data_IF_187247879831
#
_entry.id   IF_187247879831
#
_cell.length_a   1.000
_cell.length_b   1.000
_cell.length_c   1.000
_cell.angle_alpha   90.00
_cell.angle_beta   90.00
_cell.angle_gamma   90.00
#
_symmetry.space_group_name_H-M   'P 1'
#
loop_
_entity.id
_entity.type
_entity.pdbx_description
1 polymer ?
#
# COMPACT_ATOMS: atom_id res chain seq x y z
N UNK A 1 -14.65 -8.90 -7.48
CA UNK A 1 -13.54 -8.39 -8.08
C UNK A 1 -12.04 -8.40 -7.85
N UNK A 2 -10.92 -8.43 -8.67
CA UNK A 2 -9.59 -8.28 -7.79
C UNK A 2 -9.44 -7.20 -8.10
N UNK A 3 -9.23 -6.39 -6.91
CA UNK A 3 -9.36 -4.75 -6.99
C UNK A 3 -7.65 -4.34 -6.49
N UNK A 4 -6.79 -3.37 -7.15
CA UNK A 4 -5.65 -2.62 -6.14
C UNK A 4 -6.35 -1.62 -5.89
N UNK A 5 -5.80 -0.48 -4.95
CA UNK A 5 -6.22 0.50 -4.29
C UNK A 5 -4.86 0.97 -4.60
N UNK A 6 -4.28 1.48 -5.11
CA UNK A 6 -2.69 2.64 -4.82
C UNK A 6 -3.08 3.96 -4.48
N UNK A 7 -2.99 4.65 -3.12
CA UNK A 7 -3.11 5.38 -2.42
C UNK A 7 -2.08 6.81 -2.60
N UNK A 8 -2.59 8.03 -2.74
CA UNK A 8 -1.87 9.36 -3.46
C UNK A 8 -0.70 9.28 -3.95
N UNK A 9 -0.47 8.43 -5.19
CA UNK A 9 0.69 8.50 -6.05
C UNK A 9 1.41 10.20 -6.43
N UNK A 10 1.11 10.71 -5.87
CA UNK A 10 1.78 11.93 -5.53
C UNK A 10 3.34 12.08 -5.57
N UNK A 11 3.71 13.15 -6.69
CA UNK A 11 5.00 12.96 -6.89
C UNK A 11 6.05 13.54 -5.15
N UNK A 12 5.42 14.43 -4.91
CA UNK A 12 6.05 14.89 -3.62
C UNK A 12 6.44 13.70 -2.59
N UNK A 13 5.59 12.75 -2.76
CA UNK A 13 6.05 11.70 -1.13
C UNK A 13 7.18 11.30 -2.11
N UNK A 14 7.51 10.94 -3.22
CA UNK A 14 8.58 10.30 -3.75
C UNK A 14 9.57 10.82 -3.78
N UNK A 15 9.49 12.53 -3.72
CA UNK A 15 10.76 13.06 -3.51
C UNK A 15 11.09 13.40 -2.01
N UNK A 16 10.28 13.49 -1.03
CA UNK A 16 10.53 13.42 0.32
C UNK A 16 11.07 11.71 0.45
N UNK A 17 10.63 10.78 -0.07
CA UNK A 17 11.45 9.67 0.50
C UNK A 17 13.07 9.43 0.27
N UNK A 18 13.33 10.33 -1.53
CA UNK A 18 14.47 10.28 -1.66
C UNK A 18 15.29 10.97 -0.72
N UNK A 19 14.49 11.96 -0.27
CA UNK A 19 15.27 13.41 0.44
C UNK A 19 15.89 12.62 1.83
N UNK A 20 14.60 12.12 2.54
CA UNK A 20 15.17 11.12 3.77
C UNK A 20 16.10 9.91 3.37
N UNK A 21 16.41 9.35 1.99
CA UNK A 21 17.26 8.41 1.95
C UNK A 21 18.45 9.07 1.75
N UNK A 22 18.70 10.23 1.27
CA UNK A 22 19.69 10.97 0.83
C UNK A 22 20.35 11.75 1.96
N UNK A 23 19.31 12.15 2.81
CA UNK A 23 19.67 12.31 4.39
C UNK A 23 20.85 10.96 5.08
N UNK A 24 20.47 10.05 4.83
CA UNK A 24 21.11 8.87 5.48
C UNK A 24 22.33 8.39 5.16
N UNK A 25 23.08 9.01 3.73
CA UNK A 25 23.66 8.68 3.08
C UNK A 25 23.54 7.47 2.06
N UNK A 26 22.39 7.44 1.81
CA UNK A 26 21.66 6.47 1.14
C UNK A 26 21.07 6.58 -0.73
N UNK A 27 21.99 5.79 -1.23
CA UNK A 27 21.29 6.32 -3.09
C UNK A 27 19.85 6.00 -3.10
N UNK A 28 19.36 7.01 -3.67
CA UNK A 28 17.46 6.88 -4.21
C UNK A 28 17.43 5.36 -5.18
N UNK A 29 16.24 5.09 -4.70
CA UNK A 29 15.81 4.06 -5.54
C UNK A 29 15.44 3.90 -6.97
N UNK A 30 15.37 2.92 -7.32
CA UNK A 30 14.50 3.25 -8.97
C UNK A 30 13.49 3.12 -8.25
N UNK A 31 12.15 4.04 -8.69
CA UNK A 31 11.10 4.54 -8.75
C UNK A 31 10.48 3.84 -9.73
N UNK A 32 11.24 3.68 -10.70
CA UNK A 32 10.17 3.21 -11.83
C UNK A 32 10.18 1.54 -11.99
N UNK A 33 11.38 0.98 -11.21
CA UNK A 33 10.50 -0.63 -11.12
C UNK A 33 9.11 -0.78 -9.72
N UNK A 34 9.06 -0.11 -9.13
CA UNK A 34 7.12 0.17 -8.78
C UNK A 34 6.15 -0.24 -9.40
N UNK A 35 6.30 0.57 -11.08
CA UNK A 35 5.29 0.71 -11.86
C UNK A 35 5.44 -1.02 -12.49
N UNK A 36 6.87 -1.35 -12.49
CA UNK A 36 7.08 -3.05 -12.80
C UNK A 36 6.21 -4.29 -11.66
N UNK A 37 6.55 -3.95 -10.66
CA UNK A 37 5.76 -4.61 -9.52
C UNK A 37 4.10 -4.65 -9.81
N UNK A 38 3.29 -3.26 -10.16
CA UNK A 38 2.37 -3.64 -10.31
C UNK A 38 1.66 -4.06 -11.53
N UNK A 39 2.37 -3.85 -12.98
CA UNK A 39 2.26 -4.31 -13.96
C UNK A 39 2.61 -6.20 -13.73
N UNK A 40 3.22 -6.34 -12.89
CA UNK A 40 3.54 -7.73 -13.53
C UNK A 40 2.63 -8.65 -11.80
N UNK A 41 2.46 -7.89 -10.68
CA UNK A 41 2.05 -8.33 -9.67
C UNK A 41 0.25 -8.20 -9.69
N UNK A 42 -0.12 -7.47 -10.29
CA UNK A 42 -1.47 -7.29 -10.22
C UNK A 42 -2.11 -6.84 -11.57
N UNK A 43 -1.72 -6.14 -12.78
CA UNK A 43 -2.06 -5.63 -13.61
C UNK A 43 -2.13 -7.26 -14.76
N UNK A 44 -1.23 -8.09 -14.72
CA UNK A 44 -1.30 -9.28 -15.33
C UNK A 44 -1.76 -10.18 -15.04
N UNK A 45 -2.59 -10.49 -13.48
CA UNK A 45 -3.22 -11.14 -13.12
C UNK A 45 -4.74 -10.82 -12.55
N UNK A 46 -4.96 -10.13 -14.06
CA UNK A 46 -6.54 -9.73 -13.86
C UNK A 46 -6.87 -8.74 -12.99
N UNK A 47 -6.37 -7.46 -11.89
CA UNK A 47 -6.60 -7.01 -11.11
C UNK A 47 -7.33 -5.70 -11.86
N UNK A 48 -8.36 -5.10 -11.57
CA UNK A 48 -8.45 -3.54 -11.36
C UNK A 48 -7.61 -2.61 -10.72
N UNK A 49 -6.90 -2.14 -11.55
CA UNK A 49 -6.24 -0.55 -11.17
C UNK A 49 -6.95 0.65 -10.44
N UNK A 50 -6.77 1.02 -9.74
CA UNK A 50 -7.61 2.13 -8.71
C UNK A 50 -6.44 3.13 -8.46
N UNK A 51 -6.63 4.48 -8.78
CA UNK A 51 -5.57 5.34 -8.29
C UNK A 51 -6.45 6.35 -7.44
N UNK A 52 -6.37 6.51 -6.23
CA UNK A 52 -7.21 7.62 -4.91
C UNK A 52 -6.20 8.64 -5.02
N UNK A 53 -6.69 9.67 -5.97
CA UNK A 53 -6.37 11.00 -6.17
C UNK A 53 -6.81 11.73 -4.81
N UNK A 54 -5.42 12.83 -4.96
CA UNK A 54 -6.14 14.01 -4.08
C UNK A 54 -7.24 15.01 -5.18
N UNK A 55 -8.66 15.61 -4.76
CA UNK A 55 -9.38 16.62 -5.47
C UNK A 55 -8.94 17.57 -6.03
N UNK A 56 -9.46 18.15 -7.38
CA UNK A 56 -9.48 20.06 -7.73
C UNK A 56 -10.02 20.56 -6.86
N UNK A 57 -9.18 21.65 -6.57
CA UNK A 57 -9.70 22.86 -5.95
C UNK A 57 -11.04 23.20 -6.30
N UNK A 58 -11.39 23.15 -7.14
CA UNK A 58 -12.52 24.22 -7.67
C UNK A 58 -13.45 23.09 -7.72
N UNK A 59 -13.53 21.57 -7.70
CA UNK A 59 -14.49 20.56 -7.65
C UNK A 59 -13.53 19.11 -7.02
N UNK A 60 -13.99 19.01 -5.78
CA UNK A 60 -13.25 18.28 -5.01
C UNK A 60 -13.83 16.17 -4.97
N UNK A 61 -14.65 16.35 -5.62
CA UNK A 61 -14.67 14.94 -6.76
C UNK A 61 -14.41 14.52 -7.75
N UNK A 62 -13.50 15.39 -8.18
CA UNK A 62 -12.79 15.39 -9.14
C UNK A 62 -11.11 15.16 -9.16
N UNK A 63 -10.97 13.93 -9.55
CA UNK A 63 -9.35 13.69 -9.08
C UNK A 63 -8.56 15.04 -9.74
N UNK A 64 -7.31 15.22 -9.00
CA UNK A 64 -6.10 15.98 -9.43
C UNK A 64 -5.28 15.46 -10.14
N UNK A 65 -4.68 15.13 -11.26
CA UNK A 65 -3.96 14.66 -12.21
C UNK A 65 -2.38 15.64 -11.92
N UNK A 66 -2.76 17.26 -11.75
CA UNK A 66 -1.31 17.61 -11.48
C UNK A 66 -0.42 17.41 -9.99
N UNK A 67 0.36 16.52 -10.38
CA UNK A 67 1.33 15.44 -9.26
C UNK A 67 1.42 14.15 -9.20
N UNK A 68 0.73 13.77 -10.31
CA UNK A 68 0.17 11.87 -10.65
C UNK A 68 2.09 11.81 -10.56
N UNK A 69 2.51 10.75 -10.03
CA UNK A 69 3.97 10.48 -10.57
C UNK A 69 4.18 9.69 -11.51
N UNK A 70 4.97 9.59 -12.06
CA UNK A 70 4.96 9.10 -13.36
C UNK A 70 5.62 7.44 -13.20
N UNK A 71 5.94 6.94 -12.17
CA UNK A 71 6.80 6.04 -11.80
C UNK A 71 5.65 4.77 -10.87
N UNK A 72 4.61 4.97 -11.05
CA UNK A 72 3.60 4.19 -10.74
C UNK A 72 2.84 3.35 -11.86
N UNK A 73 3.34 4.11 -13.35
CA UNK A 73 2.87 2.85 -14.75
C UNK A 73 1.24 3.25 -14.65
N UNK A 74 0.69 4.79 -14.18
CA UNK A 74 -0.26 4.74 -14.47
C UNK A 74 -1.01 4.71 -16.01
N UNK A 75 -2.13 4.16 -16.35
CA UNK A 75 -2.50 4.19 -18.04
C UNK A 75 -4.12 4.34 -18.16
N UNK A 76 -4.69 4.73 -19.13
CA UNK A 76 -5.55 5.42 -19.65
C UNK A 76 -6.58 4.15 -19.30
N UNK A 77 -6.57 2.95 -19.69
CA UNK A 77 -7.78 2.18 -18.58
C UNK A 77 -7.83 1.87 -17.17
N UNK A 78 -7.07 2.61 -16.53
CA UNK A 78 -6.86 2.67 -15.31
C UNK A 78 -8.53 3.48 -14.45
N UNK A 79 -8.76 3.05 -13.49
CA UNK A 79 -9.65 4.26 -12.53
C UNK A 79 -9.12 4.89 -11.38
N UNK A 80 -9.54 6.06 -11.12
CA UNK A 80 -9.18 7.38 -10.82
C UNK A 80 -10.36 8.13 -9.85
N UNK A 81 -10.56 8.03 -8.55
CA UNK A 81 -10.92 8.46 -7.72
C UNK A 81 -10.42 9.36 -7.05
N UNK A 82 -11.23 10.38 -6.53
CA UNK A 82 -11.10 11.87 -5.60
C UNK A 82 -11.06 11.11 -4.29
N UNK A 83 -10.71 11.40 -2.96
CA UNK A 83 -10.59 11.31 -1.94
C UNK A 83 -11.31 12.19 -1.52
N UNK A 84 -12.11 13.56 -1.90
CA UNK A 84 -13.15 14.23 -1.61
C UNK A 84 -12.38 15.84 -0.71
N UNK A 85 -10.32 15.70 -0.95
CA UNK A 85 -9.86 16.85 0.12
C UNK A 85 -9.03 17.07 -1.21
N UNK A 86 -8.25 18.35 -1.56
CA UNK A 86 -6.90 18.49 -1.92
C UNK A 86 -5.95 18.63 -0.91
N UNK A 87 -4.55 17.76 -1.62
CA UNK A 87 -3.34 17.83 -1.00
C UNK A 87 -2.64 18.72 -0.27
N UNK A 88 -3.21 19.83 -0.31
CA UNK A 88 -2.75 21.26 0.41
C UNK A 88 -4.21 21.24 1.84
N UNK A 89 -4.85 20.24 2.34
CA UNK A 89 -6.13 20.55 2.71
C UNK A 89 -5.36 19.17 3.98
N UNK A 90 -4.86 18.02 3.06
CA UNK A 90 -4.41 16.95 3.30
C UNK A 90 -2.55 17.12 4.90
N UNK A 91 -2.22 18.12 3.56
CA UNK A 91 -0.72 18.45 4.12
C UNK A 91 -0.81 19.74 5.50
N UNK A 92 -1.38 20.37 5.53
CA UNK A 92 -1.76 21.38 5.95
C UNK A 92 -3.22 21.21 7.61
N UNK A 93 -4.34 21.14 7.09
CA UNK A 93 -5.30 20.35 8.18
C UNK A 93 -5.43 18.87 8.66
N UNK A 94 -4.26 18.26 8.32
CA UNK A 94 -4.40 16.93 8.28
C UNK A 94 -5.46 16.45 8.17
N UNK A 95 -6.42 16.65 7.14
CA UNK A 95 -7.58 15.83 6.67
C UNK A 95 -7.28 13.96 6.12
N UNK A 96 -7.85 13.84 6.13
CA UNK A 96 -7.88 12.22 5.75
C UNK A 96 -9.21 11.58 4.98
N UNK A 97 -8.36 10.60 4.16
CA UNK A 97 -10.17 9.85 3.45
C UNK A 97 -10.95 9.65 4.47
N UNK A 98 -12.26 9.67 4.19
CA UNK A 98 -12.94 8.73 4.64
C UNK A 98 -13.12 7.30 3.76
N UNK A 99 -13.11 6.57 4.39
CA UNK A 99 -13.01 4.95 4.08
C UNK A 99 -14.70 4.69 3.16
N UNK A 100 -15.59 5.26 3.57
CA UNK A 100 -17.05 4.80 3.51
C UNK A 100 -17.02 5.22 2.07
N UNK A 101 -16.58 6.98 1.68
CA UNK A 101 -16.77 7.66 0.66
C UNK A 101 -15.82 6.78 -0.55
N UNK A 102 -14.34 6.10 0.10
CA UNK A 102 -13.98 5.64 -1.10
C UNK A 102 -14.02 4.39 -1.74
N UNK A 103 -14.25 3.79 -0.61
CA UNK A 103 -14.83 2.39 -0.93
C UNK A 103 -16.19 2.12 -1.56
N UNK A 104 -17.08 3.32 -1.21
CA UNK A 104 -18.08 3.46 -2.43
C UNK A 104 -18.21 3.43 -3.77
N UNK A 105 -16.49 3.97 -4.12
CA UNK A 105 -16.25 4.26 -5.42
C UNK A 105 -15.81 3.20 -5.89
N UNK A 106 -16.04 1.87 -5.39
CA UNK A 106 -15.16 0.32 -5.86
C UNK A 106 -15.88 -0.40 -5.88
N UNK A 107 -16.47 -0.91 -7.26
CA UNK A 107 -17.24 -2.22 -7.03
C UNK A 107 -16.76 -3.60 -6.85
N UNK A 108 -17.17 -3.58 -6.06
CA UNK A 108 -17.51 -5.16 -5.33
C UNK A 108 -15.81 -5.66 -5.41
N UNK A 109 -15.02 -5.47 -4.49
CA UNK A 109 -13.56 -5.62 -4.41
C UNK A 109 -13.65 -7.17 -3.61
N UNK A 110 -12.95 -7.58 -4.26
CA UNK A 110 -12.90 -9.29 -4.16
C UNK A 110 -11.50 -10.02 -4.36
N UNK A 111 -10.60 -10.09 -3.97
CA UNK A 111 -9.96 -8.89 -3.00
C UNK A 111 -9.60 -8.00 -3.27
N UNK A 112 -9.38 -6.85 -2.30
CA UNK A 112 -8.60 -5.50 -2.32
C UNK A 112 -7.15 -5.71 -1.65
N UNK A 113 -6.55 -5.10 -3.00
CA UNK A 113 -5.04 -4.89 -2.55
C UNK A 113 -4.80 -3.83 -2.17
N UNK A 114 -4.35 -3.14 -1.39
CA UNK A 114 -3.75 -1.62 -1.00
C UNK A 114 -2.32 -1.17 -0.68
N UNK A 115 -1.88 -0.17 -1.52
CA UNK A 115 -0.90 0.50 -1.56
C UNK A 115 -0.64 1.43 -1.62
N UNK A 116 0.57 2.43 -1.81
CA UNK A 116 0.43 3.74 -1.88
C UNK A 116 0.96 4.33 -0.48
N UNK A 117 0.63 5.73 -0.19
CA UNK A 117 1.19 6.79 0.89
C UNK A 117 0.27 7.24 1.79
N UNK A 118 0.50 7.15 2.75
CA UNK A 118 1.45 6.49 4.07
C UNK A 118 1.06 5.46 4.82
N UNK A 119 1.86 3.87 4.67
CA UNK A 119 1.52 3.16 5.45
C UNK A 119 0.98 2.85 6.63
N UNK A 120 1.76 3.51 7.90
CA UNK A 120 1.42 3.38 9.62
C UNK A 120 0.14 4.54 9.73
N UNK A 121 -0.25 5.18 8.48
CA UNK A 121 -1.77 6.03 8.67
C UNK A 121 -2.76 5.99 7.83
N UNK A 122 -2.84 6.90 6.43
CA UNK A 122 -3.87 6.23 5.69
C UNK A 122 -3.93 4.92 4.54
N UNK A 123 -3.36 4.51 4.73
CA UNK A 123 -3.03 2.81 3.88
C UNK A 123 -3.61 2.08 4.85
N UNK A 124 -3.25 1.70 6.42
CA UNK A 124 -3.83 1.61 7.58
C UNK A 124 -5.17 1.25 7.43
N UNK A 125 -5.51 2.66 7.74
CA UNK A 125 -6.62 3.17 8.38
C UNK A 125 -7.70 2.62 7.17
N UNK A 126 -7.25 2.99 6.15
CA UNK A 126 -7.98 2.49 4.78
C UNK A 126 -8.32 0.54 5.15
N UNK A 127 -7.23 -0.13 5.10
CA UNK A 127 -6.90 -1.49 5.32
C UNK A 127 -7.91 -2.11 6.53
N UNK A 128 -7.95 -1.23 7.36
CA UNK A 128 -8.49 -1.36 8.88
C UNK A 128 -10.56 -1.69 8.29
N UNK A 129 -10.49 -0.59 7.58
CA UNK A 129 -11.72 -0.56 7.36
C UNK A 129 -12.17 -1.20 6.47
N UNK A 130 -11.39 -1.09 5.73
CA UNK A 130 -11.88 -2.23 4.53
C UNK A 130 -12.57 -3.88 5.29
N UNK A 131 -11.58 -4.42 5.92
CA UNK A 131 -11.49 -5.20 6.75
C UNK A 131 -12.54 -5.28 7.57
N UNK A 132 -12.82 -4.68 8.43
CA UNK A 132 -14.10 -4.33 9.11
C UNK A 132 -15.28 -4.17 8.35
N UNK A 133 -15.15 -4.35 7.07
CA UNK A 133 -16.34 -4.58 6.59
C UNK A 133 -16.70 -5.78 5.74
N UNK A 134 -15.79 -6.65 6.23
CA UNK A 134 -15.56 -8.33 5.69
C UNK A 134 -14.59 -8.24 4.74
N UNK A 135 -14.37 -7.34 3.81
CA UNK A 135 -13.83 -7.96 3.02
C UNK A 135 -11.99 -8.18 2.70
N UNK A 136 -11.93 -9.30 2.11
CA UNK A 136 -10.36 -10.02 1.61
C UNK A 136 -9.30 -9.16 1.54
N UNK A 137 -8.70 -8.31 2.71
CA UNK A 137 -8.10 -7.05 2.37
C UNK A 137 -6.54 -7.47 2.63
N UNK A 138 -6.14 -7.06 1.69
CA UNK A 138 -4.24 -7.14 2.30
C UNK A 138 -3.67 -5.62 1.59
N UNK A 139 -2.41 -5.72 2.29
CA UNK A 139 -1.41 -4.14 2.25
C UNK A 139 -0.26 -4.80 1.23
N UNK A 140 0.06 -4.73 0.15
CA UNK A 140 0.96 -5.10 -0.31
C UNK A 140 2.56 -3.92 -0.10
N UNK A 141 3.12 -4.13 1.15
CA UNK A 141 3.77 -2.92 1.60
C UNK A 141 5.14 -2.87 0.91
N UNK A 142 5.66 -3.93 -0.32
CA UNK A 142 6.19 -3.44 -1.49
C UNK A 142 5.97 -1.96 -2.54
N UNK A 143 4.27 -1.85 -2.49
CA UNK A 143 3.98 -0.59 -2.84
C UNK A 143 3.99 0.36 -1.78
N UNK A 144 4.15 0.60 -0.87
CA UNK A 144 4.24 1.44 0.45
C UNK A 144 5.68 2.81 -0.15
N UNK A 145 5.53 3.04 1.02
CA UNK A 145 6.58 4.01 1.80
C UNK A 145 8.02 2.93 2.03
N UNK A 146 7.60 1.74 2.36
CA UNK A 146 8.43 0.91 2.54
C UNK A 146 9.39 0.11 1.24
N UNK A 147 8.89 0.81 -0.03
CA UNK A 147 9.57 0.23 -1.00
C UNK A 147 10.93 1.12 -1.05
N UNK A 148 11.35 2.26 -0.50
CA UNK A 148 12.44 2.87 -0.62
C UNK A 148 13.34 2.53 -0.04
N UNK A 149 13.06 2.45 1.59
CA UNK A 149 14.14 1.72 2.31
C UNK A 149 14.90 0.19 2.14
N UNK A 150 13.81 -0.63 1.62
CA UNK A 150 13.90 -1.96 1.06
C UNK A 150 14.98 -1.82 -0.24
N UNK A 151 14.40 -0.91 -1.49
CA UNK A 151 15.42 -1.08 -2.61
C UNK A 151 16.64 -0.92 -2.11
N UNK A 152 16.44 0.05 -1.79
CA UNK A 152 18.31 1.25 -0.92
C UNK A 152 18.80 0.10 -0.29
N UNK A 153 18.15 -1.00 0.39
CA UNK A 153 19.13 -1.30 1.55
C UNK A 153 19.38 -3.03 0.46
N UNK A 154 18.78 -3.65 -0.35
CA UNK A 154 18.71 -4.98 -0.71
C UNK A 154 18.58 -4.44 -2.04
N UNK A 155 18.25 -3.73 -3.17
CA UNK A 155 18.68 -3.47 -4.63
C UNK A 155 17.20 -3.65 -5.03
N UNK A 156 17.55 -4.51 -6.47
CA UNK A 156 15.79 -4.74 -6.56
C UNK A 156 14.65 -5.21 -6.43
N UNK A 157 13.68 -5.11 -5.91
CA UNK A 157 12.72 -6.09 -5.20
C UNK A 157 12.10 -6.99 -6.20
N UNK A 158 12.03 -8.34 -5.85
CA UNK A 158 11.79 -9.04 -6.67
C UNK A 158 10.02 -9.22 -7.27
N UNK A 159 10.43 -9.18 -8.84
CA UNK A 159 8.60 -8.89 -9.09
C UNK A 159 7.82 -9.80 -8.81
N UNK A 160 8.15 -11.12 -8.42
CA UNK A 160 7.68 -12.05 -8.15
C UNK A 160 7.24 -12.12 -6.51
N UNK A 161 5.85 -12.59 -5.79
CA UNK A 161 6.16 -12.21 -4.99
C UNK A 161 6.42 -13.67 -3.75
N UNK A 162 7.67 -13.62 -3.04
CA UNK A 162 8.24 -14.60 -2.34
C UNK A 162 7.62 -14.56 -1.08
N UNK A 163 7.10 -16.10 -0.57
CA UNK A 163 6.34 -15.76 0.49
C UNK A 163 7.71 -15.20 2.02
N UNK A 164 7.16 -14.67 2.81
CA UNK A 164 7.89 -14.32 3.97
C UNK A 164 8.33 -15.82 4.92
N UNK A 165 9.53 -15.61 4.70
CA UNK A 165 10.44 -17.23 5.56
C UNK A 165 11.00 -16.75 6.84
N UNK A 166 9.60 -17.05 7.88
CA UNK A 166 9.97 -16.85 9.17
C UNK A 166 11.07 -17.35 10.01
N UNK A 167 11.62 -18.73 9.61
CA UNK A 167 12.59 -19.69 10.05
C UNK A 167 13.97 -18.88 9.88
N UNK A 168 14.09 -18.10 9.48
CA UNK A 168 15.22 -17.34 9.15
C UNK A 168 14.83 -16.21 10.53
N UNK A 169 14.11 -15.62 11.05
CA UNK A 169 13.91 -14.59 11.82
C UNK A 169 14.15 -14.71 13.20
N UNK A 170 14.53 -14.01 14.01
CA UNK A 170 14.59 -13.82 15.49
C UNK A 170 13.63 -13.81 16.08
N UNK A 171 13.51 -15.02 17.24
CA UNK A 171 12.16 -15.03 18.09
C UNK A 171 11.66 -13.67 18.10
N UNK A 172 12.36 -12.73 18.58
CA UNK A 172 12.00 -11.28 18.70
C UNK A 172 11.17 -10.72 17.05
N UNK A 173 11.39 -11.15 16.31
CA UNK A 173 10.62 -10.57 15.11
C UNK A 173 9.72 -11.37 14.62
N UNK A 174 9.64 -13.15 14.86
CA UNK A 174 8.20 -13.66 14.86
C UNK A 174 7.61 -12.99 15.91
N UNK A 175 7.56 -12.92 17.08
CA UNK A 175 6.94 -12.63 18.26
C UNK A 175 6.20 -10.78 17.41
N UNK A 176 7.14 -10.28 16.73
CA UNK A 176 6.14 -9.10 16.41
C UNK A 176 5.91 -9.16 15.33
N UNK A 177 5.66 -9.83 14.40
CA UNK A 177 5.02 -10.91 13.29
C UNK A 177 3.67 -10.93 13.70
N UNK A 178 3.80 -12.15 14.57
CA UNK A 178 2.42 -12.55 14.99
C UNK A 178 1.55 -11.77 15.63
N UNK A 179 2.19 -10.63 17.08
CA UNK A 179 1.21 -9.70 17.17
C UNK A 179 1.19 -9.03 16.30
N UNK A 180 1.69 -8.19 15.02
CA UNK A 180 1.05 -7.59 14.13
C UNK A 180 -0.29 -8.43 13.43
N UNK A 181 -0.23 -9.66 13.11
CA UNK A 181 -0.96 -10.44 12.54
C UNK A 181 -2.29 -10.51 13.27
N UNK A 182 -2.19 -10.26 14.59
CA UNK A 182 -3.48 -10.59 15.58
C UNK A 182 -3.95 -9.40 15.43
N UNK A 183 -3.79 -8.15 15.77
CA UNK A 183 -4.38 -6.71 15.28
C UNK A 183 -4.35 -5.83 14.20
N UNK A 184 -3.29 -6.66 13.41
CA UNK A 184 -3.43 -5.53 11.98
C UNK A 184 -3.19 -7.14 11.35
N UNK A 185 -4.34 -7.66 10.52
CA UNK A 185 -3.90 -9.03 9.79
C UNK A 185 -4.16 -8.74 8.57
N UNK A 186 -4.50 -7.59 7.55
CA UNK A 186 -4.18 -7.01 6.56
C UNK A 186 -3.05 -6.34 6.13
N UNK A 187 -1.82 -6.80 7.07
CA UNK A 187 -0.52 -6.53 7.09
C UNK A 187 0.78 -7.56 6.78
N UNK A 188 0.15 -8.93 6.70
CA UNK A 188 0.94 -9.79 7.20
C UNK A 188 0.57 -10.94 5.98
N UNK A 189 0.63 -10.35 4.37
CA UNK A 189 -0.12 -11.15 3.71
C UNK A 189 0.95 -11.97 2.75
N UNK A 190 2.70 -12.03 3.20
CA UNK A 190 3.54 -12.48 2.90
C UNK A 190 3.66 -13.75 3.15
N UNK A 191 3.06 -13.86 4.18
CA UNK A 191 3.69 -15.59 5.46
C UNK A 191 2.80 -16.39 4.69
N UNK A 192 3.01 -17.54 5.22
CA UNK A 192 2.76 -19.16 4.76
C UNK A 192 1.36 -19.56 5.46
N UNK A 193 0.43 -20.31 4.66
CA UNK A 193 -0.44 -20.98 5.79
C UNK A 193 0.03 -21.79 6.85
N UNK A 194 0.82 -22.26 6.36
CA UNK A 194 1.41 -23.03 7.72
C UNK A 194 1.91 -22.41 8.93
N UNK A 195 2.78 -21.45 8.43
CA UNK A 195 3.37 -20.39 9.48
C UNK A 195 2.19 -19.75 10.45
N UNK A 196 1.52 -19.28 9.35
CA UNK A 196 -0.21 -18.68 10.41
C UNK A 196 -0.92 -19.64 11.46
N UNK A 197 -0.98 -21.13 10.76
CA UNK A 197 -1.23 -22.14 11.70
C UNK A 197 -0.26 -22.54 12.65
N UNK A 198 1.02 -22.45 12.51
CA UNK A 198 2.23 -22.67 14.04
C UNK A 198 1.58 -21.12 14.88
N UNK A 199 1.57 -20.02 14.34
CA UNK A 199 1.45 -18.75 14.88
C UNK A 199 0.23 -19.42 15.79
N UNK A 200 -0.68 -19.70 15.65
CA UNK A 200 -2.31 -19.48 16.03
C UNK A 200 -2.16 -20.52 17.24
N UNK A 201 -0.99 -21.37 16.90
CA UNK A 201 -1.32 -22.56 18.12
C UNK A 201 -0.36 -22.52 19.38
N UNK A 202 0.27 -21.80 19.06
CA UNK A 202 1.60 -21.64 20.11
C UNK A 202 1.31 -20.31 20.67
N UNK A 203 1.08 -19.14 20.31
CA UNK A 203 1.04 -17.95 21.04
C UNK A 203 -0.17 -17.01 21.35
N UNK A 204 -0.83 -17.27 20.37
CA UNK A 204 -2.83 -17.24 20.60
C UNK A 204 -3.27 -17.86 21.52
N UNK A 205 -3.25 -19.15 21.95
CA UNK A 205 -3.69 -19.92 22.88
C UNK A 205 -3.22 -19.64 24.24
N UNK A 206 -2.05 -18.97 24.51
CA UNK A 206 -1.31 -18.49 25.85
C UNK A 206 -2.06 -17.46 26.66
#
# INVERSE_FOLDING_TARGET
MKQLLFMYPVKAYFKSEDNRLAYFGKKPSDHSHMGRLIDHRYRKEGYGINWLMFGKKEDLAQPQFLGLSKHVGAREDDKYFSCGFTFREHIKERKYADPDYVLGQIINPDPLVIGGFCLPDCVDKMAKASYSKGLEVRVDDDLTEMFFPKSSLHGEIPLDISPLDLSNFSDFLRSRETINRAVRPWLSWRLRKEDLEWVIQNELEK
#
